data_IF_974172882025
#
_entry.id   IF_974172882025
#
_cell.length_a   1.000
_cell.length_b   1.000
_cell.length_c   1.000
_cell.angle_alpha   90.00
_cell.angle_beta   90.00
_cell.angle_gamma   90.00
#
_symmetry.space_group_name_H-M   'P 1'
#
loop_
_entity.id
_entity.type
_entity.pdbx_description
1 polymer ?
#
# COMPACT_ATOMS: atom_id res chain seq x y z
N UNK A 1 3.48 4.55 33.50
CA UNK A 1 1.62 5.14 32.15
C UNK A 1 1.86 4.57 31.19
N UNK A 2 1.11 3.84 31.06
CA UNK A 2 0.56 3.34 30.29
C UNK A 2 0.93 3.95 28.83
N UNK A 3 1.48 3.21 27.41
CA UNK A 3 1.78 3.70 26.43
C UNK A 3 0.60 4.39 25.46
N UNK A 4 0.46 5.13 25.20
CA UNK A 4 -0.81 5.42 23.45
C UNK A 4 -0.61 4.59 22.74
N UNK A 5 -1.64 4.72 22.04
CA UNK A 5 -1.70 3.49 20.93
C UNK A 5 -1.31 3.84 19.58
N UNK A 6 -0.28 4.68 19.44
CA UNK A 6 1.07 5.23 18.81
C UNK A 6 1.87 4.83 19.17
N UNK A 7 2.42 4.84 20.39
CA UNK A 7 3.56 4.14 21.03
C UNK A 7 3.54 2.73 21.24
N UNK A 8 2.28 2.09 20.70
CA UNK A 8 2.53 0.74 20.92
C UNK A 8 2.24 -0.14 19.46
N UNK A 9 2.26 0.46 18.43
CA UNK A 9 2.00 0.68 16.82
C UNK A 9 3.61 1.28 16.43
N UNK A 10 4.05 1.68 17.33
CA UNK A 10 5.87 2.51 17.29
C UNK A 10 6.51 0.88 17.98
N UNK A 11 6.23 0.75 18.88
CA UNK A 11 6.69 -0.02 19.52
C UNK A 11 6.63 -1.65 18.85
N UNK A 12 5.49 -1.96 18.52
CA UNK A 12 5.99 -3.02 17.67
C UNK A 12 6.71 -3.13 16.45
N UNK A 13 6.47 -1.91 15.93
CA UNK A 13 7.35 -1.89 14.75
C UNK A 13 8.90 -2.14 15.27
N UNK A 14 8.91 -1.52 16.22
CA UNK A 14 10.73 -1.46 16.33
C UNK A 14 11.19 -2.79 17.13
N UNK A 15 10.12 -3.61 17.56
CA UNK A 15 10.61 -5.31 18.07
C UNK A 15 10.35 -5.95 16.94
N UNK A 16 9.51 -5.79 15.55
CA UNK A 16 9.61 -6.04 14.28
C UNK A 16 11.39 -6.01 13.82
N UNK A 17 11.85 -4.67 13.94
CA UNK A 17 12.91 -4.29 13.56
C UNK A 17 14.29 -4.78 13.88
N UNK A 18 14.01 -5.17 14.84
CA UNK A 18 15.41 -5.87 16.39
C UNK A 18 15.89 -7.03 15.50
N UNK A 19 14.48 -7.99 14.79
CA UNK A 19 14.76 -9.18 14.56
C UNK A 19 15.54 -9.11 13.25
N UNK A 20 15.50 -8.03 12.59
CA UNK A 20 16.13 -7.76 11.44
C UNK A 20 17.64 -7.56 11.35
N UNK A 21 18.72 -8.13 10.65
CA UNK A 21 20.11 -7.74 10.49
C UNK A 21 20.10 -6.23 10.34
N UNK A 22 20.03 -5.37 10.57
CA UNK A 22 20.21 -4.12 10.22
C UNK A 22 21.65 -3.95 9.35
N UNK A 23 22.12 -4.13 8.51
CA UNK A 23 23.13 -3.59 7.48
C UNK A 23 22.79 -2.31 7.06
N UNK A 24 24.33 -1.30 6.51
CA UNK A 24 24.13 -0.21 6.57
C UNK A 24 24.36 -0.37 4.66
N UNK A 25 22.73 0.46 4.55
CA UNK A 25 23.05 0.76 2.55
C UNK A 25 23.41 1.81 1.94
N UNK A 26 24.11 2.27 1.01
CA UNK A 26 24.71 3.37 0.73
C UNK A 26 23.86 4.82 0.39
N UNK A 27 24.36 5.94 1.26
CA UNK A 27 23.45 6.81 1.44
C UNK A 27 23.61 7.81 0.02
N UNK A 28 22.45 8.24 -0.17
CA UNK A 28 21.71 9.42 -1.05
C UNK A 28 21.53 11.12 -0.56
N UNK A 29 22.08 11.87 -0.94
CA UNK A 29 22.89 13.35 -0.76
C UNK A 29 21.35 14.35 -0.12
N UNK A 30 21.62 14.91 1.03
CA UNK A 30 20.56 15.96 1.87
C UNK A 30 20.63 17.05 1.08
N UNK A 31 19.51 17.40 1.03
CA UNK A 31 18.62 18.89 0.77
C UNK A 31 17.58 18.90 1.49
N UNK A 32 17.39 20.44 2.05
CA UNK A 32 17.10 20.97 3.10
C UNK A 32 15.67 21.90 2.52
N UNK A 33 14.59 21.74 3.23
CA UNK A 33 13.00 22.45 2.70
C UNK A 33 12.88 23.82 3.37
N UNK A 34 12.28 24.83 2.98
CA UNK A 34 11.91 25.88 3.52
C UNK A 34 10.29 26.26 4.49
N UNK A 35 10.26 26.86 4.72
CA UNK A 35 8.57 27.03 5.95
C UNK A 35 7.84 28.07 5.05
N UNK A 36 6.59 27.80 5.44
CA UNK A 36 5.42 28.64 4.61
C UNK A 36 4.92 30.08 5.12
N UNK A 37 4.24 31.02 4.11
CA UNK A 37 3.65 32.44 5.25
C UNK A 37 2.38 31.83 5.16
N UNK A 38 1.44 32.88 5.85
CA UNK A 38 -0.39 32.18 6.24
C UNK A 38 -1.15 32.81 5.30
N UNK A 39 -1.92 32.64 5.03
CA UNK A 39 -3.54 32.82 4.82
C UNK A 39 -3.99 33.19 2.98
N UNK A 40 -4.76 31.93 2.83
CA UNK A 40 -6.08 32.53 2.48
C UNK A 40 -6.59 30.49 1.87
N UNK A 41 -7.99 30.36 2.22
CA UNK A 41 -8.87 28.97 2.22
C UNK A 41 -9.95 28.53 0.90
N UNK A 42 -9.61 29.62 -0.17
CA UNK A 42 -10.40 29.36 -1.09
C UNK A 42 -9.51 29.46 -2.37
N UNK A 43 -9.42 27.99 -2.67
CA UNK A 43 -9.12 27.86 -3.97
C UNK A 43 -8.12 26.43 -4.17
N UNK A 44 -9.02 25.40 -2.72
CA UNK A 44 -7.83 24.41 -2.57
C UNK A 44 -7.47 23.24 -3.87
N UNK A 45 -7.99 23.18 -4.71
CA UNK A 45 -8.05 22.15 -5.97
C UNK A 45 -6.85 22.76 -7.07
N UNK A 46 -7.02 23.95 -7.27
CA UNK A 46 -5.86 24.99 -7.77
C UNK A 46 -4.57 25.31 -7.36
N UNK A 47 -5.27 25.51 -6.29
CA UNK A 47 -3.23 25.72 -5.51
C UNK A 47 -3.07 24.12 -5.26
N UNK A 48 -3.65 23.33 -5.34
CA UNK A 48 -3.12 22.07 -5.46
C UNK A 48 -2.71 21.32 -6.81
N UNK A 49 -2.81 22.01 -7.51
CA UNK A 49 -2.88 21.57 -8.60
C UNK A 49 -1.55 22.60 -9.46
N UNK A 50 -1.57 24.07 -9.00
CA UNK A 50 -0.45 25.12 -9.44
C UNK A 50 0.87 24.69 -8.45
N UNK A 51 0.28 24.93 -7.00
CA UNK A 51 1.87 24.32 -6.45
C UNK A 51 2.47 22.73 -7.00
N UNK A 52 1.74 21.87 -7.58
CA UNK A 52 2.23 20.76 -8.30
C UNK A 52 2.64 21.16 -9.19
N UNK A 53 2.15 22.23 -9.97
CA UNK A 53 3.06 22.20 -11.87
C UNK A 53 4.59 23.33 -10.86
N UNK A 54 4.29 24.17 -9.94
CA UNK A 54 5.28 24.93 -9.77
C UNK A 54 6.54 23.99 -8.52
N UNK A 55 6.27 23.46 -8.03
CA UNK A 55 6.96 22.59 -7.15
C UNK A 55 7.31 21.21 -8.10
N UNK A 56 6.83 21.32 -9.62
CA UNK A 56 7.31 19.61 -10.46
C UNK A 56 8.12 19.30 -9.82
N UNK A 57 9.46 20.15 -10.40
CA UNK A 57 10.76 19.55 -9.39
C UNK A 57 10.70 18.53 -8.48
N UNK A 58 10.55 19.15 -7.27
CA UNK A 58 10.45 18.86 -5.69
C UNK A 58 9.49 18.12 -5.66
N UNK A 59 8.60 18.02 -6.25
CA UNK A 59 7.30 16.73 -5.99
C UNK A 59 8.13 15.60 -6.98
N UNK A 60 8.80 15.77 -8.22
CA UNK A 60 9.54 14.87 -8.73
C UNK A 60 10.63 14.44 -8.06
N UNK A 61 10.87 15.16 -7.04
CA UNK A 61 12.47 14.80 -6.39
C UNK A 61 11.67 14.30 -5.10
N UNK A 62 10.54 14.60 -4.47
CA UNK A 62 10.45 13.81 -3.08
C UNK A 62 9.39 13.04 -3.55
N UNK A 63 8.67 12.47 -4.67
CA UNK A 63 8.25 11.62 -5.51
C UNK A 63 9.56 10.62 -5.91
N UNK A 64 10.99 10.86 -6.52
CA UNK A 64 11.84 10.30 -6.74
C UNK A 64 12.80 10.16 -5.59
N UNK A 65 12.34 10.76 -4.26
CA UNK A 65 13.10 10.23 -3.23
C UNK A 65 12.33 9.20 -2.53
N UNK A 66 11.09 8.74 -2.68
CA UNK A 66 9.96 8.18 -1.93
C UNK A 66 8.92 7.10 -2.30
N UNK A 67 8.83 7.65 -4.00
CA UNK A 67 8.26 6.48 -5.44
C UNK A 67 9.58 6.39 -5.65
N UNK A 68 10.90 6.90 -6.35
CA UNK A 68 11.69 6.43 -7.21
C UNK A 68 13.32 6.44 -6.95
N UNK A 69 13.71 5.65 -5.49
CA UNK A 69 14.95 5.25 -5.56
C UNK A 69 15.78 5.53 -4.13
N UNK A 70 14.81 5.35 -3.14
CA UNK A 70 15.55 4.96 -1.59
C UNK A 70 14.64 3.94 -0.79
N UNK A 71 15.58 2.58 -0.68
CA UNK A 71 15.49 1.69 0.25
C UNK A 71 14.72 2.65 1.59
N UNK A 72 13.54 2.95 1.36
CA UNK A 72 12.30 2.74 2.96
C UNK A 72 11.68 4.16 3.55
N UNK A 73 12.22 4.50 4.33
CA UNK A 73 11.71 6.04 4.53
C UNK A 73 12.94 6.65 4.32
N UNK A 74 13.35 7.51 5.60
CA UNK A 74 14.76 7.85 6.16
C UNK A 74 15.30 6.63 6.96
N UNK A 75 15.97 5.85 6.27
CA UNK A 75 16.12 4.46 6.75
C UNK A 75 17.26 4.47 7.63
N UNK A 76 18.36 5.26 7.30
CA UNK A 76 19.20 6.32 8.48
C UNK A 76 18.35 6.74 10.00
N UNK A 77 17.41 6.95 9.48
CA UNK A 77 16.27 7.01 10.43
C UNK A 77 15.90 6.44 11.42
N UNK A 78 15.26 5.00 10.18
CA UNK A 78 14.92 3.50 10.78
C UNK A 78 15.61 3.35 11.67
N UNK A 79 17.44 2.78 11.34
CA UNK A 79 18.24 2.38 12.27
C UNK A 79 18.52 3.33 13.33
N UNK A 80 18.73 4.79 13.40
CA UNK A 80 18.91 5.54 14.52
C UNK A 80 17.57 5.05 15.48
N UNK A 81 16.58 4.56 15.06
CA UNK A 81 15.28 4.65 16.09
C UNK A 81 15.75 2.91 16.41
N UNK A 82 15.99 2.28 15.84
CA UNK A 82 16.45 0.87 16.34
C UNK A 82 17.37 0.71 16.87
N UNK A 83 18.37 1.75 17.28
CA UNK A 83 19.30 1.71 17.69
C UNK A 83 19.24 2.03 19.32
N UNK A 84 18.23 3.12 19.17
CA UNK A 84 17.98 4.02 20.52
C UNK A 84 16.74 2.59 21.35
N UNK A 85 15.92 2.17 20.65
CA UNK A 85 15.33 1.30 21.49
C UNK A 85 16.39 0.54 21.78
N UNK A 86 16.92 0.42 21.24
CA UNK A 86 18.20 -1.10 21.80
C UNK A 86 18.76 -0.72 23.07
N UNK A 87 19.00 0.42 23.23
CA UNK A 87 19.62 1.54 24.45
C UNK A 87 18.96 1.76 25.50
N UNK A 88 17.03 1.50 25.47
CA UNK A 88 15.99 1.99 26.44
C UNK A 88 15.63 3.34 26.51
N UNK A 89 16.40 3.98 25.35
CA UNK A 89 15.99 5.17 24.94
C UNK A 89 14.71 5.37 23.86
N UNK A 90 13.69 5.06 24.61
CA UNK A 90 12.38 5.51 24.02
C UNK A 90 11.75 6.45 23.22
N UNK A 91 12.15 7.43 24.36
CA UNK A 91 11.45 8.72 23.43
C UNK A 91 12.25 9.42 22.42
N UNK A 92 13.71 9.13 21.92
CA UNK A 92 14.13 8.95 21.21
C UNK A 92 14.00 8.12 19.71
N UNK A 93 14.28 6.84 19.99
CA UNK A 93 13.12 5.28 19.42
C UNK A 93 12.06 6.42 18.39
N UNK A 94 10.93 6.66 19.59
CA UNK A 94 10.05 7.01 18.84
C UNK A 94 10.31 8.58 17.63
N UNK A 95 10.54 9.42 18.26
CA UNK A 95 11.19 10.28 17.52
C UNK A 95 11.76 10.32 16.29
N UNK A 96 12.54 9.29 16.02
CA UNK A 96 13.19 8.82 14.96
C UNK A 96 12.47 8.25 14.09
N UNK A 97 11.43 7.38 14.63
CA UNK A 97 10.27 6.97 14.04
C UNK A 97 9.51 7.98 13.22
N UNK A 98 9.21 9.00 13.50
CA UNK A 98 8.40 9.84 13.27
C UNK A 98 9.10 10.97 11.95
N UNK A 99 10.61 11.43 12.50
CA UNK A 99 11.77 11.91 11.75
C UNK A 99 11.09 10.86 9.78
N UNK A 100 11.19 9.28 10.29
CA UNK A 100 11.37 8.50 8.90
C UNK A 100 10.44 9.01 8.17
N UNK A 101 8.83 9.25 8.58
CA UNK A 101 7.74 8.93 8.35
C UNK A 101 7.38 10.73 7.86
N UNK A 102 8.03 11.88 8.36
CA UNK A 102 7.86 12.99 8.47
C UNK A 102 6.89 13.57 6.94
N UNK A 103 7.47 13.35 5.56
CA UNK A 103 7.59 13.85 4.33
C UNK A 103 5.75 13.16 3.85
N UNK A 104 5.71 12.18 4.59
CA UNK A 104 4.15 11.63 4.31
C UNK A 104 3.32 12.22 5.31
N UNK A 105 3.63 12.16 6.46
CA UNK A 105 2.39 13.12 7.52
C UNK A 105 2.57 14.33 6.99
N UNK A 106 3.56 14.96 6.15
CA UNK A 106 3.08 16.53 5.29
C UNK A 106 1.73 16.30 4.39
N UNK A 107 1.91 15.05 3.74
CA UNK A 107 1.06 14.35 2.53
C UNK A 107 -0.55 14.71 3.35
N UNK A 108 -0.32 13.66 4.11
CA UNK A 108 -1.48 13.31 4.76
C UNK A 108 -2.19 14.33 5.61
N UNK A 109 -1.25 15.51 6.48
CA UNK A 109 -1.61 16.75 6.81
C UNK A 109 -2.53 17.63 6.13
N UNK A 110 -1.74 17.37 5.14
CA UNK A 110 -2.47 18.54 3.18
C UNK A 110 -3.85 17.80 3.25
N UNK A 111 -4.03 16.94 3.47
CA UNK A 111 -5.19 16.44 3.12
C UNK A 111 -6.81 16.19 4.30
N UNK A 112 -6.14 16.59 5.34
CA UNK A 112 -6.88 16.80 6.36
C UNK A 112 -6.99 15.34 7.03
N UNK A 113 -5.84 14.66 6.97
CA UNK A 113 -5.03 12.84 7.30
C UNK A 113 -4.29 13.02 8.13
N UNK A 114 -4.02 11.72 8.99
CA UNK A 114 -2.83 11.56 9.88
C UNK A 114 -2.52 10.24 9.21
N UNK A 115 -0.72 9.78 9.00
CA UNK A 115 -0.55 8.76 8.79
C UNK A 115 0.06 7.90 9.83
N UNK A 116 0.06 6.67 9.86
CA UNK A 116 0.69 5.88 10.96
C UNK A 116 0.80 4.98 9.81
N UNK A 117 2.62 4.31 10.51
CA UNK A 117 3.82 2.92 9.93
C UNK A 117 3.07 1.86 9.97
N UNK A 118 2.55 0.86 9.86
CA UNK A 118 1.77 -0.30 10.21
C UNK A 118 2.52 -1.40 10.17
N UNK A 119 3.91 -1.37 9.33
CA UNK A 119 4.46 -2.35 8.94
C UNK A 119 5.64 -2.11 8.00
N UNK A 120 6.85 -2.43 8.34
CA UNK A 120 7.96 -1.95 7.73
C UNK A 120 8.85 -2.98 7.35
N UNK A 121 8.63 -4.10 6.10
CA UNK A 121 9.62 -5.12 6.26
C UNK A 121 10.13 -5.67 4.58
N UNK A 122 10.03 -4.24 3.66
CA UNK A 122 10.60 -4.22 2.89
C UNK A 122 11.59 -4.55 2.20
N UNK A 123 12.74 -5.29 2.69
CA UNK A 123 14.10 -5.49 2.91
C UNK A 123 13.81 -7.04 3.26
N UNK A 124 12.98 -7.33 3.45
CA UNK A 124 13.08 -9.12 3.99
C UNK A 124 11.44 -10.06 3.94
N UNK A 125 12.31 -11.02 2.88
CA UNK A 125 11.48 -12.25 2.34
C UNK A 125 11.38 -13.18 3.64
N UNK A 126 10.11 -13.92 3.66
CA UNK A 126 10.21 -14.78 4.94
C UNK A 126 11.07 -16.34 4.78
N UNK A 127 11.62 -16.37 3.58
CA UNK A 127 12.43 -17.23 3.20
C UNK A 127 13.75 -16.74 2.72
N UNK A 128 14.17 -15.71 3.13
CA UNK A 128 16.00 -15.39 2.88
C UNK A 128 16.30 -14.95 1.47
N UNK A 129 14.76 -14.93 0.80
CA UNK A 129 14.82 -14.77 -0.36
C UNK A 129 15.74 -13.18 -0.77
N UNK A 130 16.63 -12.76 -1.29
CA UNK A 130 17.36 -11.46 -1.83
C UNK A 130 16.98 -10.40 -2.94
N UNK A 131 15.54 -10.85 -2.96
CA UNK A 131 15.28 -10.41 -4.62
C UNK A 131 13.60 -9.71 -4.22
N UNK A 132 13.18 -10.61 -2.89
CA UNK A 132 11.30 -9.91 -2.96
C UNK A 132 11.38 -9.40 -1.75
N UNK A 133 10.36 -8.00 -1.84
CA UNK A 133 10.53 -7.00 -1.01
C UNK A 133 9.20 -7.05 0.03
N UNK A 134 8.85 -7.48 1.39
CA UNK A 134 8.33 -7.41 1.80
C UNK A 134 7.17 -6.54 2.19
N UNK A 135 6.08 -6.59 2.62
CA UNK A 135 5.03 -5.42 2.84
C UNK A 135 5.92 -4.47 3.55
N UNK A 136 5.78 -2.82 2.71
CA UNK A 136 5.78 -1.71 3.67
C UNK A 136 4.16 -1.05 3.29
N UNK A 137 3.35 -1.22 5.13
CA UNK A 137 2.21 -1.06 5.08
C UNK A 137 1.60 0.11 6.23
N UNK A 138 1.07 0.93 5.77
CA UNK A 138 1.06 2.37 6.45
C UNK A 138 -0.62 2.93 6.01
N UNK A 139 -1.55 3.53 7.55
CA UNK A 139 -2.78 3.96 7.22
C UNK A 139 -2.31 5.58 7.34
N UNK A 140 -3.46 5.74 6.59
CA UNK A 140 -3.83 7.00 6.44
C UNK A 140 -5.52 6.95 6.89
N UNK A 141 -5.56 7.99 7.95
CA UNK A 141 -7.07 7.75 8.78
C UNK A 141 -7.42 9.71 8.50
N UNK A 142 -8.66 9.65 8.55
CA UNK A 142 -9.17 10.54 8.82
C UNK A 142 -9.56 11.43 10.31
N UNK A 143 -9.19 12.71 10.21
CA UNK A 143 -9.02 13.73 11.20
C UNK A 143 -11.13 14.07 11.61
N UNK A 144 -11.64 13.99 10.56
CA UNK A 144 -13.07 14.77 10.87
C UNK A 144 -14.25 13.51 11.48
N UNK A 145 -14.48 14.07 12.27
CA UNK A 145 -15.41 13.07 13.35
C UNK A 145 -16.64 13.13 12.90
N UNK A 146 -17.42 13.46 11.76
CA UNK A 146 -18.29 12.94 11.10
C UNK A 146 -17.99 12.25 9.67
N UNK A 147 -16.98 11.79 9.69
CA UNK A 147 -16.56 10.74 8.52
C UNK A 147 -15.34 10.58 8.94
N UNK A 148 -15.44 9.19 9.50
CA UNK A 148 -14.30 8.72 10.05
C UNK A 148 -13.93 7.04 9.40
N UNK A 149 -12.50 6.89 8.30
CA UNK A 149 -11.72 6.36 7.74
C UNK A 149 -11.10 5.96 8.18
N UNK A 150 -9.99 4.89 7.70
CA UNK A 150 -9.29 4.54 7.34
C UNK A 150 -8.62 3.44 6.16
N UNK A 151 -7.79 4.70 5.16
CA UNK A 151 -6.93 4.30 3.94
C UNK A 151 -5.85 3.41 4.56
N UNK A 152 -5.36 1.89 4.07
CA UNK A 152 -4.51 0.88 4.51
C UNK A 152 -3.49 1.06 2.76
N UNK A 153 -2.62 1.84 2.89
CA UNK A 153 -2.11 1.78 1.38
C UNK A 153 -0.73 1.09 1.61
N UNK A 154 -0.19 -0.08 0.67
CA UNK A 154 0.86 -0.88 0.59
C UNK A 154 1.66 -0.01 -0.53
N UNK A 155 2.79 0.25 0.08
CA UNK A 155 3.88 0.12 -1.12
C UNK A 155 4.26 -0.50 -2.37
N UNK A 156 4.49 -0.11 -3.34
CA UNK A 156 4.75 -0.78 -4.61
C UNK A 156 6.56 -1.05 -4.56
N UNK A 157 7.05 -1.59 -5.61
CA UNK A 157 8.37 -1.76 -5.71
C UNK A 157 9.40 -0.52 -6.33
N UNK A 158 10.39 -0.37 -6.23
CA UNK A 158 11.34 0.74 -6.88
C UNK A 158 11.28 0.64 -8.38
N UNK A 159 11.08 1.83 -9.05
CA UNK A 159 10.74 2.26 -10.17
C UNK A 159 11.72 1.45 -10.99
N UNK A 160 13.06 1.50 -10.63
CA UNK A 160 13.93 1.48 -11.45
C UNK A 160 14.40 0.16 -12.02
N UNK A 161 13.59 -0.43 -11.39
CA UNK A 161 12.98 -1.87 -11.30
C UNK A 161 11.37 -2.88 -11.20
N UNK A 162 10.36 -1.88 -11.77
CA UNK A 162 9.09 -2.02 -11.73
C UNK A 162 8.74 -3.67 -12.26
N UNK A 163 9.47 -4.02 -13.39
CA UNK A 163 9.14 -5.08 -14.20
C UNK A 163 10.02 -6.06 -13.66
N UNK A 164 11.32 -6.06 -13.51
CA UNK A 164 11.98 -7.01 -12.95
C UNK A 164 11.48 -7.63 -11.45
N UNK A 165 10.63 -6.97 -10.65
CA UNK A 165 10.45 -7.17 -9.56
C UNK A 165 8.90 -7.55 -9.52
N UNK A 166 8.32 -7.61 -10.84
CA UNK A 166 6.80 -7.50 -10.81
C UNK A 166 6.68 -8.92 -11.69
N UNK A 167 7.73 -9.43 -12.37
CA UNK A 167 7.98 -10.61 -12.95
C UNK A 167 8.51 -11.92 -12.05
N UNK A 168 9.42 -10.84 -11.53
CA UNK A 168 10.30 -12.11 -10.50
C UNK A 168 9.89 -12.06 -9.25
N UNK A 169 8.41 -11.59 -9.02
CA UNK A 169 7.67 -12.38 -8.29
C UNK A 169 7.12 -14.07 -8.23
N UNK A 170 7.27 -14.59 -7.27
CA UNK A 170 7.27 -16.02 -6.89
C UNK A 170 5.28 -16.49 -7.90
N UNK A 171 5.74 -16.33 -8.72
CA UNK A 171 3.90 -17.05 -9.33
C UNK A 171 3.74 -18.15 -8.94
N UNK A 172 4.54 -19.36 -8.82
CA UNK A 172 3.60 -20.32 -8.16
C UNK A 172 2.68 -20.17 -7.54
N UNK A 173 1.05 -21.38 -8.01
CA UNK A 173 0.45 -21.27 -7.03
C UNK A 173 0.32 -22.13 -6.33
N UNK A 174 0.33 -21.24 -4.56
CA UNK A 174 -0.04 -22.26 -3.60
C UNK A 174 -1.14 -22.18 -3.05
N UNK A 175 -1.70 -23.33 -2.35
CA UNK A 175 -3.15 -23.24 -1.49
C UNK A 175 -2.62 -22.27 -0.22
N UNK A 176 -3.69 -21.26 -0.18
CA UNK A 176 -3.54 -20.62 1.14
C UNK A 176 -3.85 -21.50 2.51
N UNK A 177 -3.44 -21.17 3.51
CA UNK A 177 -3.31 -21.98 5.04
C UNK A 177 -4.40 -21.75 5.95
N UNK A 178 -4.20 -22.56 7.27
CA UNK A 178 -4.78 -22.01 8.06
C UNK A 178 -6.15 -20.92 8.45
N UNK A 179 -6.86 -21.24 7.13
CA UNK A 179 -8.09 -20.54 7.09
C UNK A 179 -8.05 -19.43 6.31
N UNK A 180 -6.70 -18.83 5.76
CA UNK A 180 -6.49 -17.32 5.21
C UNK A 180 -6.78 -17.39 3.84
N UNK A 181 -7.42 -16.14 3.16
CA UNK A 181 -8.00 -16.00 2.11
C UNK A 181 -9.03 -17.16 1.53
N UNK A 182 -9.93 -17.56 2.49
CA UNK A 182 -10.52 -19.03 2.18
C UNK A 182 -10.05 -20.40 1.81
N UNK A 183 -8.55 -20.62 1.71
CA UNK A 183 -8.20 -21.28 1.45
C UNK A 183 -7.94 -21.59 0.12
N UNK A 184 -7.66 -20.67 -0.86
CA UNK A 184 -8.19 -20.40 -1.93
C UNK A 184 -6.30 -20.44 -2.55
N UNK A 185 -6.21 -20.16 -4.19
CA UNK A 185 -4.93 -20.39 -4.64
C UNK A 185 -4.28 -19.26 -5.30
N UNK A 186 -3.23 -19.31 -4.80
CA UNK A 186 -2.89 -17.50 -4.74
C UNK A 186 -1.12 -17.66 -5.18
N UNK A 187 -0.81 -16.46 -5.07
CA UNK A 187 0.67 -16.60 -5.75
C UNK A 187 1.29 -16.60 -4.67
N UNK A 188 2.41 -17.68 -4.58
CA UNK A 188 3.46 -17.63 -3.44
C UNK A 188 4.18 -16.75 -3.16
N UNK A 189 4.81 -15.31 -3.51
CA UNK A 189 5.73 -14.58 -3.71
C UNK A 189 4.19 -13.34 -2.61
N UNK A 190 3.30 -13.59 -2.80
CA UNK A 190 2.52 -12.39 -2.49
C UNK A 190 2.02 -12.27 -1.07
N UNK A 191 1.38 -13.87 -1.24
CA UNK A 191 1.24 -14.36 0.17
C UNK A 191 1.85 -14.90 1.07
N UNK A 192 3.64 -14.99 0.39
CA UNK A 192 4.42 -15.54 1.86
C UNK A 192 4.65 -14.06 2.22
N UNK A 193 4.87 -13.04 1.53
CA UNK A 193 5.41 -11.71 1.83
C UNK A 193 3.92 -11.22 2.88
N UNK A 194 2.85 -11.37 3.00
CA UNK A 194 1.71 -11.20 4.23
C UNK A 194 1.80 -12.07 5.50
N UNK A 195 1.41 -13.53 5.12
CA UNK A 195 1.47 -14.38 5.92
C UNK A 195 2.66 -15.41 6.70
N UNK A 196 3.65 -15.00 5.44
CA UNK A 196 4.58 -15.67 6.15
C UNK A 196 5.85 -14.91 7.60
N UNK A 197 6.03 -15.91 8.39
CA UNK A 197 6.48 -15.70 9.47
C UNK A 197 7.76 -14.47 9.09
N UNK A 198 7.81 -13.50 10.13
CA UNK A 198 8.79 -12.30 11.10
C UNK A 198 9.48 -12.67 11.55
N UNK A 199 9.75 -13.19 12.36
CA UNK A 199 10.50 -13.78 13.95
C UNK A 199 8.70 -14.59 14.39
N UNK A 200 8.34 -13.97 15.37
CA UNK A 200 7.68 -14.45 15.86
C UNK A 200 5.64 -13.90 15.26
N UNK A 201 6.11 -12.80 14.35
CA UNK A 201 4.56 -12.42 13.81
C UNK A 201 4.24 -12.35 12.56
N UNK A 202 3.38 -12.31 11.50
CA UNK A 202 3.43 -12.25 10.20
C UNK A 202 2.90 -10.50 10.05
N UNK A 203 3.21 -10.03 8.70
CA UNK A 203 2.42 -9.12 8.19
C UNK A 203 1.57 -8.38 8.55
N UNK A 204 0.58 -9.41 7.86
CA UNK A 204 -0.76 -9.51 8.25
C UNK A 204 -1.06 -8.87 9.59
N UNK A 205 -0.91 -9.99 10.49
CA UNK A 205 -1.31 -9.71 12.30
C UNK A 205 -1.16 -8.22 12.59
N UNK A 206 0.89 -7.63 12.00
CA UNK A 206 1.13 -6.71 12.53
C UNK A 206 0.17 -5.18 12.02
N UNK A 207 -0.24 -5.50 10.97
CA UNK A 207 -1.16 -4.66 9.90
C UNK A 207 -2.79 -4.50 11.10
N UNK A 208 -3.33 -6.20 11.21
CA UNK A 208 -4.59 -5.83 11.77
C UNK A 208 -4.36 -5.11 13.27
N UNK A 209 -3.42 -5.89 13.81
CA UNK A 209 -3.06 -5.16 15.25
C UNK A 209 -2.63 -3.51 15.37
N UNK A 210 -1.99 -3.20 14.06
CA UNK A 210 -1.59 -1.72 14.29
C UNK A 210 -3.05 -0.93 14.08
N UNK A 211 -4.31 -1.57 13.06
CA UNK A 211 -5.22 -1.37 12.67
C UNK A 211 -6.16 -0.97 14.15
N UNK A 212 -6.29 -2.39 14.67
CA UNK A 212 -7.36 -2.02 16.22
C UNK A 212 -6.58 -0.73 17.46
N UNK A 213 -5.63 -0.72 17.27
CA UNK A 213 -4.62 0.23 17.86
C UNK A 213 -5.38 1.53 17.52
N UNK A 214 -5.09 1.95 16.07
CA UNK A 214 -5.61 3.02 15.50
C UNK A 214 -7.02 3.52 15.66
N UNK A 215 -7.62 2.87 15.30
CA UNK A 215 -9.09 2.66 16.16
C UNK A 215 -9.13 3.53 17.10
N UNK A 216 -8.67 3.21 17.83
CA UNK A 216 -8.87 4.18 19.45
C UNK A 216 -8.69 5.46 18.90
N UNK A 217 -7.75 5.91 18.37
CA UNK A 217 -7.40 7.05 17.94
C UNK A 217 -8.33 7.83 17.02
N UNK A 218 -8.89 7.10 16.22
CA UNK A 218 -9.95 7.96 15.21
C UNK A 218 -10.93 8.78 15.96
N UNK A 219 -10.94 10.06 15.56
CA UNK A 219 -12.48 10.77 15.89
C UNK A 219 -13.26 10.03 15.34
N UNK A 220 -14.80 9.97 16.25
CA UNK A 220 -15.73 9.37 15.44
C UNK A 220 -17.14 9.85 16.16
N UNK A 221 -17.38 10.82 16.01
CA UNK A 221 -19.25 11.61 16.99
C UNK A 221 -19.80 11.10 16.44
N UNK A 222 -19.91 9.67 15.63
CA UNK A 222 -21.27 9.58 14.63
C UNK A 222 -21.74 8.17 15.20
N UNK A 223 -20.50 7.82 15.86
CA UNK A 223 -20.79 6.75 16.67
C UNK A 223 -20.60 4.72 15.71
N UNK A 224 -20.55 5.14 14.06
CA UNK A 224 -20.67 4.11 12.93
C UNK A 224 -19.61 3.31 13.22
N UNK A 225 -19.72 2.26 13.09
CA UNK A 225 -18.70 1.50 12.44
C UNK A 225 -17.34 2.50 11.29
N UNK A 226 -16.06 2.60 12.03
CA UNK A 226 -15.29 3.03 10.81
C UNK A 226 -14.80 2.31 9.67
N UNK A 227 -14.81 3.01 8.34
CA UNK A 227 -14.62 2.00 6.95
C UNK A 227 -13.07 2.07 6.76
N UNK A 228 -12.60 0.54 6.30
CA UNK A 228 -11.06 0.47 5.99
C UNK A 228 -11.25 -0.13 4.44
N UNK A 229 -10.34 1.17 4.01
CA UNK A 229 -10.07 0.90 2.69
C UNK A 229 -8.66 0.78 2.44
N UNK A 230 -8.47 -0.21 1.29
CA UNK A 230 -7.27 -0.58 1.22
C UNK A 230 -7.21 -0.06 -0.58
N UNK A 231 -5.60 0.08 -0.31
CA UNK A 231 -5.22 0.54 -1.59
C UNK A 231 -3.62 0.14 -2.09
N UNK A 232 -3.50 0.01 -3.37
CA UNK A 232 -1.84 0.01 -3.38
C UNK A 232 -1.35 -0.31 -5.52
N UNK A 233 -0.47 0.55 -5.47
CA UNK A 233 -0.25 0.52 -6.53
C UNK A 233 1.24 -0.85 -6.98
N UNK A 234 0.75 -0.98 -8.07
CA UNK A 234 2.64 -2.29 -8.74
C UNK A 234 2.22 -3.44 -7.80
N UNK A 235 3.48 -4.09 -7.29
CA UNK A 235 3.64 -4.83 -5.91
C UNK A 235 2.82 -4.69 -4.66
N UNK A 236 2.49 -3.33 -4.83
CA UNK A 236 1.25 -3.21 -3.29
C UNK A 236 0.45 -3.20 -3.90
N UNK A 237 -0.34 -3.36 -4.77
CA UNK A 237 -1.81 -3.52 -5.37
C UNK A 237 -1.85 -4.87 -5.24
N UNK A 238 -0.94 -6.05 -5.33
CA UNK A 238 -0.91 -7.83 -5.18
C UNK A 238 -1.38 -7.97 -3.38
N UNK A 239 -0.41 -6.73 -2.82
CA UNK A 239 -0.75 -7.05 -1.66
C UNK A 239 -1.80 -5.96 -0.79
N UNK A 240 -2.24 -5.54 -1.46
CA UNK A 240 -3.96 -5.24 -1.13
C UNK A 240 -4.92 -5.84 -1.62
N UNK A 241 -4.85 -6.49 -2.55
CA UNK A 241 -5.72 -7.44 -2.85
C UNK A 241 -5.91 -8.67 -2.29
N UNK A 242 -4.44 -9.32 -1.82
CA UNK A 242 -4.92 -11.09 -0.47
C UNK A 242 -5.48 -10.02 0.87
N UNK A 243 -4.83 -8.59 0.83
CA UNK A 243 -5.11 -8.33 2.44
C UNK A 243 -6.79 -7.76 1.96
N UNK A 244 -6.83 -7.35 1.61
CA UNK A 244 -8.37 -6.97 1.15
C UNK A 244 -9.48 -8.23 1.07
N UNK A 245 -9.01 -9.46 0.22
CA UNK A 245 -9.28 -10.85 0.86
C UNK A 245 -9.62 -11.00 1.95
N UNK A 246 -8.45 -11.46 2.63
CA UNK A 246 -8.17 -11.52 4.05
C UNK A 246 -9.25 -10.73 4.73
N UNK A 247 -9.29 -9.04 4.87
CA UNK A 247 -9.88 -8.84 6.08
C UNK A 247 -11.67 -8.90 5.30
N UNK A 248 -11.88 -9.45 4.40
CA UNK A 248 -13.23 -9.52 3.86
C UNK A 248 -14.17 -10.92 4.81
N UNK A 249 -13.30 -11.81 5.08
CA UNK A 249 -13.78 -13.19 5.69
C UNK A 249 -14.33 -12.77 7.68
N UNK A 250 -15.36 -13.49 7.70
CA UNK A 250 -16.19 -13.43 8.92
C UNK A 250 -14.85 -13.47 9.95
N UNK A 251 -14.42 -12.39 10.67
CA UNK A 251 -14.01 -12.03 11.90
C UNK A 251 -12.04 -11.67 11.83
N UNK A 252 -11.81 -11.61 10.65
CA UNK A 252 -10.72 -10.74 10.43
C UNK A 252 -10.90 -9.09 10.60
N UNK A 253 -11.68 -8.98 10.38
CA UNK A 253 -11.94 -7.11 11.00
C UNK A 253 -11.96 -6.83 12.12
N UNK A 254 -10.93 -5.88 12.20
CA UNK A 254 -10.99 -5.34 13.92
C UNK A 254 -11.91 -4.99 14.33
N UNK A 255 -12.35 -5.23 15.45
CA UNK A 255 -13.72 -4.77 16.34
C UNK A 255 -13.66 -2.99 15.75
N UNK A 256 -15.23 -2.73 15.51
CA UNK A 256 -15.61 -1.33 15.09
C UNK A 256 -14.96 -0.67 14.14
N UNK A 257 -14.94 -1.43 12.90
CA UNK A 257 -14.69 -1.10 12.04
C UNK A 257 -15.51 -1.95 10.70
N UNK A 258 -15.79 -1.73 9.77
CA UNK A 258 -16.08 -2.25 8.38
C UNK A 258 -15.41 -2.51 7.21
N UNK A 259 -15.94 -3.13 6.59
CA UNK A 259 -14.61 -3.25 4.92
C UNK A 259 -15.39 -1.67 4.38
N UNK A 260 -13.91 -1.02 3.78
CA UNK A 260 -14.86 -0.41 2.80
C UNK A 260 -14.34 -0.61 1.47
N UNK A 261 -13.61 -0.09 0.42
CA UNK A 261 -13.17 -0.45 -1.10
C UNK A 261 -11.75 -0.89 -1.20
N UNK A 262 -11.72 -1.42 -1.79
CA UNK A 262 -10.65 -1.41 -2.37
C UNK A 262 -9.84 -0.98 -3.63
N UNK A 263 -8.64 -0.15 -3.78
CA UNK A 263 -8.32 0.56 -5.04
C UNK A 263 -7.65 -0.08 -5.41
N UNK A 264 -6.81 -0.42 -6.31
CA UNK A 264 -5.62 -1.22 -7.23
C UNK A 264 -4.92 0.14 -8.61
N UNK A 265 -4.19 0.07 -8.73
CA UNK A 265 -3.18 0.80 -9.74
C UNK A 265 -2.42 0.05 -9.95
N UNK A 266 -2.30 -0.64 -11.24
CA UNK A 266 -1.07 -1.27 -11.71
C UNK A 266 -1.25 -2.37 -11.45
N UNK A 267 -2.16 -3.39 -11.10
CA UNK A 267 -1.71 -4.61 -10.07
C UNK A 267 -1.82 -5.51 -10.86
N UNK A 268 -0.34 -6.91 -10.84
CA UNK A 268 -0.61 -7.98 -11.29
C UNK A 268 -1.90 -9.12 -10.64
N UNK A 269 -1.94 -9.83 -11.31
CA UNK A 269 -2.74 -11.05 -11.16
C UNK A 269 -2.40 -11.97 -9.83
N UNK A 270 -3.15 -11.90 -8.92
CA UNK A 270 -2.89 -12.51 -7.64
C UNK A 270 -2.96 -14.13 -6.61
N UNK A 271 -4.15 -14.48 -8.05
CA UNK A 271 -4.41 -15.91 -7.34
C UNK A 271 -5.26 -16.37 -8.66
N UNK A 272 -6.05 -17.53 -8.73
CA UNK A 272 -6.70 -18.10 -9.84
C UNK A 272 -8.02 -17.56 -9.83
N UNK A 273 -9.12 -18.57 -10.43
CA UNK A 273 -10.40 -17.98 -10.82
C UNK A 273 -11.02 -18.60 -9.18
N UNK A 274 -10.56 -19.53 -8.29
CA UNK A 274 -11.06 -19.95 -6.98
C UNK A 274 -11.06 -18.71 -6.32
N UNK A 275 -9.38 -18.22 -5.83
CA UNK A 275 -9.61 -16.91 -5.22
C UNK A 275 -10.22 -15.39 -5.97
N UNK A 276 -10.68 -15.22 -6.82
CA UNK A 276 -11.21 -14.52 -7.25
C UNK A 276 -13.34 -14.30 -7.24
N UNK A 277 -13.47 -15.89 -7.40
CA UNK A 277 -14.52 -16.34 -6.91
C UNK A 277 -15.41 -15.86 -5.52
N UNK A 278 -13.55 -16.36 -4.71
CA UNK A 278 -14.15 -16.50 -3.36
C UNK A 278 -14.37 -14.84 -2.74
N UNK A 279 -13.68 -14.19 -3.38
CA UNK A 279 -13.48 -12.50 -3.20
C UNK A 279 -14.82 -12.00 -3.33
N UNK A 280 -15.23 -12.54 -4.71
CA UNK A 280 -16.70 -12.02 -5.32
C UNK A 280 -18.05 -12.54 -4.70
N UNK A 281 -17.87 -13.92 -3.90
CA UNK A 281 -19.08 -14.75 -3.22
C UNK A 281 -19.39 -13.92 -2.33
N UNK A 282 -17.98 -13.66 -1.12
CA UNK A 282 -17.69 -12.97 0.02
C UNK A 282 -17.99 -11.44 0.17
N UNK A 283 -18.01 -10.84 -0.80
CA UNK A 283 -18.40 -9.21 -0.83
C UNK A 283 -19.91 -9.50 -1.04
N UNK A 284 -20.26 -9.05 -0.06
CA UNK A 284 -21.67 -8.44 0.21
C UNK A 284 -22.41 -7.36 -0.35
N UNK A 285 -23.71 -7.45 -0.51
CA UNK A 285 -23.96 -5.63 -1.12
C UNK A 285 -23.87 -4.54 0.04
N UNK A 286 -23.62 -5.27 1.11
CA UNK A 286 -23.46 -3.95 2.33
C UNK A 286 -21.67 -3.98 2.56
N UNK A 287 -21.26 -4.67 1.59
CA UNK A 287 -19.17 -4.48 1.79
C UNK A 287 -18.82 -3.13 0.76
N UNK A 288 -17.69 -2.92 0.60
CA UNK A 288 -17.27 -2.20 0.02
C UNK A 288 -16.85 -2.93 -1.30
N UNK A 289 -16.20 -2.27 -2.48
CA UNK A 289 -16.02 -2.54 -3.69
C UNK A 289 -14.59 -3.02 -4.18
N UNK A 290 -14.51 -3.88 -5.17
CA UNK A 290 -13.21 -3.70 -5.76
C UNK A 290 -13.10 -2.52 -6.88
N UNK A 291 -12.34 -1.81 -6.92
CA UNK A 291 -11.71 -0.77 -7.95
C UNK A 291 -10.24 -1.17 -8.50
N UNK A 292 -10.27 -1.43 -9.58
CA UNK A 292 -9.20 -2.18 -10.12
C UNK A 292 -8.84 -1.30 -11.44
N UNK A 293 -7.37 -0.13 -10.83
CA UNK A 293 -7.47 0.51 -12.26
C UNK A 293 -6.46 0.20 -13.06
N UNK A 294 -6.65 0.70 -14.40
CA UNK A 294 -5.11 -0.10 -15.67
C UNK A 294 -5.11 1.12 -16.32
N UNK A 295 -3.69 1.52 -16.59
CA UNK A 295 -3.67 2.22 -17.46
C UNK A 295 -3.03 1.81 -18.93
N UNK A 296 -3.61 2.06 -19.95
CA UNK A 296 -3.86 1.67 -21.10
C UNK A 296 -2.24 1.45 -21.49
N UNK A 297 -1.96 0.29 -22.04
CA UNK A 297 -0.42 0.33 -22.18
C UNK A 297 0.11 -0.53 -21.32
N UNK A 298 -0.31 -0.92 -19.74
CA UNK A 298 0.61 -0.77 -19.07
C UNK A 298 0.99 -2.72 -18.58
N UNK A 299 2.09 -3.58 -18.66
CA UNK A 299 2.08 -4.33 -18.89
C UNK A 299 1.94 -5.32 -17.73
N UNK A 300 2.30 -4.83 -16.52
CA UNK A 300 2.16 -5.15 -15.19
C UNK A 300 0.69 -5.73 -14.88
N UNK A 301 0.09 -5.46 -14.86
CA UNK A 301 -1.26 -6.03 -14.69
C UNK A 301 -1.78 -7.06 -15.82
N UNK A 302 -1.13 -7.41 -16.43
CA UNK A 302 -1.12 -8.61 -17.64
C UNK A 302 -0.20 -9.95 -16.75
N UNK A 303 0.97 -9.62 -15.90
CA UNK A 303 1.52 -10.72 -14.92
C UNK A 303 0.93 -11.31 -14.20
N UNK A 304 0.84 -12.47 -14.34
CA UNK A 304 2.29 -13.71 -15.03
C UNK A 304 1.68 -13.89 -16.22
N UNK A 305 2.37 -13.72 -17.47
CA UNK A 305 2.20 -14.46 -18.62
C UNK A 305 2.27 -15.83 -19.06
N UNK A 306 3.10 -16.46 -18.46
CA UNK A 306 3.07 -18.10 -18.80
C UNK A 306 1.94 -18.77 -17.88
N UNK A 307 1.26 -18.50 -16.81
CA UNK A 307 -0.08 -18.93 -16.28
C UNK A 307 -1.38 -18.29 -16.78
N UNK A 308 -1.90 -19.40 -17.33
CA UNK A 308 -3.26 -19.24 -17.93
C UNK A 308 -4.44 -19.96 -17.00
N UNK A 309 -3.15 -19.76 -15.47
CA UNK A 309 -4.59 -19.91 -14.32
C UNK A 309 -4.63 -18.71 -13.69
N UNK A 310 -3.98 -18.04 -13.35
CA UNK A 310 -4.06 -17.04 -12.51
C UNK A 310 -4.89 -15.81 -13.70
N UNK A 311 -6.14 -15.22 -12.53
CA UNK A 311 -7.25 -14.00 -13.04
C UNK A 311 -7.41 -13.29 -12.00
N UNK A 312 -7.71 -11.64 -12.50
CA UNK A 312 -7.79 -11.20 -11.84
C UNK A 312 -9.36 -10.79 -10.67
N UNK A 313 -9.52 -10.45 -9.56
CA UNK A 313 -10.20 -10.62 -9.02
C UNK A 313 -11.80 -9.89 -9.20
N UNK A 314 -12.01 -8.85 -10.37
CA UNK A 314 -12.92 -8.48 -11.02
C UNK A 314 -12.59 -7.68 -11.65
N UNK A 315 -13.74 -6.93 -13.06
CA UNK A 315 -13.88 -5.75 -13.92
C UNK A 315 -12.86 -4.81 -13.46
N UNK A 316 -12.15 -4.29 -14.79
CA UNK A 316 -10.91 -3.06 -14.32
C UNK A 316 -12.00 -1.89 -14.90
N UNK A 317 -11.40 -0.69 -14.70
CA UNK A 317 -11.28 0.67 -15.53
C UNK A 317 -10.30 0.78 -16.49
N UNK A 318 -10.15 0.51 -17.69
CA UNK A 318 -9.00 1.24 -18.36
C UNK A 318 -9.05 2.70 -18.19
N UNK A 319 -7.86 3.36 -18.05
CA UNK A 319 -7.93 4.45 -17.99
C UNK A 319 -6.84 5.01 -18.99
N UNK A 320 -6.70 6.17 -19.69
CA UNK A 320 -5.57 6.60 -21.09
C UNK A 320 -5.89 8.40 -20.81
N UNK A 321 -5.12 9.11 -21.21
CA UNK A 321 -4.61 10.40 -21.76
C UNK A 321 -5.75 10.45 -22.81
N UNK A 322 -6.06 9.86 -23.65
CA UNK A 322 -7.13 10.57 -24.60
C UNK A 322 -8.38 10.06 -24.71
N UNK A 323 -8.55 9.28 -24.07
CA UNK A 323 -10.36 8.86 -24.21
C UNK A 323 -10.60 8.41 -22.55
N UNK A 324 -11.95 8.33 -22.36
CA UNK A 324 -12.47 8.56 -20.78
C UNK A 324 -12.78 7.15 -20.35
N UNK A 325 -12.56 6.93 -19.07
CA UNK A 325 -12.55 5.00 -18.61
C UNK A 325 -13.35 4.57 -19.34
N UNK A 326 -13.20 3.57 -19.45
CA UNK A 326 -13.85 2.21 -20.25
C UNK A 326 -13.53 1.08 -19.23
N UNK A 327 -14.95 0.73 -18.75
CA UNK A 327 -15.79 -0.49 -17.67
C UNK A 327 -14.37 -1.65 -18.91
N UNK A 328 -14.23 -2.48 -18.39
CA UNK A 328 -13.80 -3.73 -19.25
C UNK A 328 -14.37 -4.77 -18.52
N UNK A 329 -14.45 -6.14 -19.08
CA UNK A 329 -15.29 -7.17 -18.15
C UNK A 329 -14.67 -7.67 -17.46
N UNK A 330 -14.84 -8.72 -16.25
CA UNK A 330 -14.17 -9.54 -15.58
C UNK A 330 -13.71 -10.72 -16.33
N UNK A 331 -12.31 -11.17 -15.63
CA UNK A 331 -11.74 -12.10 -16.13
C UNK A 331 -11.94 -13.82 -15.10
N UNK A 332 -12.99 -13.10 -14.56
CA UNK A 332 -13.62 -14.89 -13.52
C UNK A 332 -14.35 -15.59 -14.77
N UNK A 333 -14.38 -16.80 -14.68
CA UNK A 333 -14.81 -17.75 -16.06
C UNK A 333 -14.23 -17.74 -17.23
N UNK A 334 -13.00 -16.68 -17.49
CA UNK A 334 -12.64 -16.48 -18.68
C UNK A 334 -11.28 -16.79 -18.54
N UNK A 335 -10.55 -17.12 -20.00
CA UNK A 335 -9.26 -16.66 -20.15
C UNK A 335 -8.54 -15.14 -20.11
N UNK A 336 -7.98 -15.18 -19.40
CA UNK A 336 -7.24 -13.61 -19.27
C UNK A 336 -7.10 -12.97 -20.69
N UNK A 337 -6.62 -11.81 -20.77
CA UNK A 337 -6.14 -11.04 -22.32
C UNK A 337 -4.14 -11.09 -21.07
N UNK A 338 -3.65 -11.46 -22.24
CA UNK A 338 -1.89 -11.42 -22.17
C UNK A 338 -0.93 -10.51 -22.84
N UNK A 339 -2.20 -9.97 -23.89
CA UNK A 339 -1.54 -8.76 -24.79
C UNK A 339 -1.08 -7.63 -24.87
N UNK A 340 0.08 -7.70 -24.49
CA UNK A 340 0.80 -6.34 -24.26
C UNK A 340 2.23 -5.88 -24.90
N UNK A 341 2.84 -5.20 -25.27
CA UNK A 341 4.33 -4.85 -25.34
C UNK A 341 5.29 -4.73 -24.11
N UNK A 342 5.36 -5.62 -23.50
CA UNK A 342 6.46 -6.18 -22.43
C UNK A 342 7.02 -4.96 -21.66
N UNK A 343 7.56 -4.34 -22.54
CA UNK A 343 8.54 -3.42 -22.06
C UNK A 343 8.34 -1.82 -22.05
N UNK A 344 7.46 -1.55 -22.41
CA UNK A 344 6.56 -0.15 -22.27
C UNK A 344 6.14 -0.12 -20.56
N UNK A 345 6.85 -0.12 -20.34
CA UNK A 345 7.03 0.53 -18.83
C UNK A 345 6.43 2.13 -18.11
N UNK A 346 6.91 2.20 -18.88
CA UNK A 346 5.91 4.09 -19.22
C UNK A 346 4.77 4.35 -18.82
N UNK A 347 4.12 3.41 -18.74
CA UNK A 347 2.28 3.55 -18.60
C UNK A 347 2.60 2.87 -16.95
N UNK A 348 3.57 2.10 -16.72
CA UNK A 348 3.55 1.49 -15.26
C UNK A 348 3.98 2.52 -14.39
N UNK A 349 4.24 3.68 -14.54
CA UNK A 349 4.80 4.75 -13.15
C UNK A 349 3.81 5.63 -12.96
N UNK A 350 4.00 5.87 -11.25
CA UNK A 350 2.61 6.42 -10.94
C UNK A 350 1.95 7.68 -11.16
N UNK A 351 3.29 8.56 -11.79
CA UNK A 351 3.09 9.20 -12.37
C UNK A 351 2.28 9.06 -13.29
N UNK A 352 2.02 8.21 -14.18
CA UNK A 352 1.13 7.81 -15.70
C UNK A 352 0.11 7.63 -15.19
N UNK A 353 -0.35 6.56 -14.45
CA UNK A 353 -1.74 6.57 -13.80
C UNK A 353 -1.96 8.02 -13.24
N UNK A 354 -1.83 8.89 -12.40
CA UNK A 354 -2.18 10.09 -11.66
C UNK A 354 -2.18 11.14 -13.12
N UNK A 355 -1.18 11.41 -14.29
CA UNK A 355 -1.88 12.12 -15.42
C UNK A 355 -3.37 11.35 -16.28
N UNK A 356 -3.22 9.94 -16.29
CA UNK A 356 -4.35 9.23 -16.93
C UNK A 356 -5.53 9.64 -15.68
N UNK A 357 -5.65 9.75 -14.85
CA UNK A 357 -6.63 9.68 -13.94
C UNK A 357 -7.07 11.49 -13.97
N UNK A 358 -5.85 12.02 -13.50
CA UNK A 358 -6.61 13.35 -13.81
C UNK A 358 -7.37 13.92 -15.09
N UNK A 359 -6.99 13.33 -16.57
CA UNK A 359 -7.98 13.75 -17.36
C UNK A 359 -9.02 13.26 -17.65
N UNK A 360 -8.92 11.79 -17.24
CA UNK A 360 -10.39 10.86 -16.89
C UNK A 360 -11.19 11.82 -16.17
N UNK A 361 -11.15 12.76 -15.08
CA UNK A 361 -11.72 13.43 -14.38
C UNK A 361 -12.13 14.53 -15.11
N UNK A 362 -11.23 14.96 -15.76
CA UNK A 362 -11.72 16.21 -16.56
C UNK A 362 -12.70 16.15 -17.62
N UNK A 363 -12.83 15.60 -18.64
CA UNK A 363 -14.03 14.83 -19.29
C UNK A 363 -15.13 14.73 -18.78
#
# INVERSE_FOLDING_TARGET
MAATPEQEIAIRHLEQLNKVPLTKIPKAGKGRFPAPAPNNKEDFFHILVRWSKENKDTILKAAKNRVYGGQNGDWDKVVEATEAYHKGNFPEAFAKLDESVANINKVAGFWGMKFQLLCDLADQHSKGHSILDGPYCGAFYSQDPEAPFIGVAFKGTNPDNYFEDAVDMDYQLQAATDGHVYNTQVSTGAYNGLFGSFGDTTAFESITQGLESLLKLIPNSTGKEVNIHVTGHSLGGSYSSISFTELAEPGRLPPGSTLGDLYTFGSPRNGNNDFAKALRDHLGTDSGSTWRIVNKGDPVPRVPWWYSDYIHVDTHYEISHDESPVKQPSEIDRRPDFGCNPFKLGHHVSDAYYDALRKALAS
#
